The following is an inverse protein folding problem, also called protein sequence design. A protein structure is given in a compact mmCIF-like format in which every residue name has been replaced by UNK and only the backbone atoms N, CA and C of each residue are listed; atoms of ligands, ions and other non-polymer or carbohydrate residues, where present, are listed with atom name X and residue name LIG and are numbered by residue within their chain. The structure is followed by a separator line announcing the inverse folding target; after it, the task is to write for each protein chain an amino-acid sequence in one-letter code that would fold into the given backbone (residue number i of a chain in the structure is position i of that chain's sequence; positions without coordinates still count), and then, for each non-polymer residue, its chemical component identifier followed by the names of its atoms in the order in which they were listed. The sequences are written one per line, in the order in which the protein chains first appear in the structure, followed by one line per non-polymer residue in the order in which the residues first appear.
data_IF_006193530356
#
_entry.id   IF_006193530356
#
_cell.length_a   1.000
_cell.length_b   1.000
_cell.length_c   1.000
_cell.angle_alpha   90.00
_cell.angle_beta   90.00
_cell.angle_gamma   90.00
#
_symmetry.space_group_name_H-M   'P 1'
#
loop_
_entity.id
_entity.type
_entity.pdbx_description
1 polymer ?
#
# COMPACT_ATOMS: atom_id res chain seq x y z
N UNK A 1 -56.63 -19.26 -14.40
CA UNK A 1 -55.87 -17.90 -15.43
C UNK A 1 -55.06 -16.81 -14.23
N UNK A 2 -54.18 -16.26 -14.35
CA UNK A 2 -53.29 -15.59 -13.23
C UNK A 2 -52.48 -16.49 -12.43
N UNK A 3 -51.56 -17.19 -12.65
CA UNK A 3 -50.14 -16.62 -13.61
C UNK A 3 -49.25 -16.26 -12.80
N UNK A 4 -48.08 -17.28 -12.75
CA UNK A 4 -46.78 -16.99 -11.85
C UNK A 4 -45.71 -15.54 -11.96
N UNK A 5 -45.51 -15.08 -10.60
CA UNK A 5 -44.54 -14.34 -10.42
C UNK A 5 -44.04 -14.25 -9.04
N UNK A 6 -43.78 -14.82 -8.60
CA UNK A 6 -42.58 -14.80 -7.31
C UNK A 6 -41.41 -16.22 -7.23
N UNK A 7 -40.83 -16.51 -8.04
CA UNK A 7 -39.81 -16.93 -8.10
C UNK A 7 -38.60 -15.62 -8.34
N UNK A 8 -38.30 -14.45 -7.28
CA UNK A 8 -37.11 -13.97 -7.49
C UNK A 8 -35.90 -14.64 -7.34
N UNK A 9 -35.56 -14.95 -8.74
CA UNK A 9 -33.93 -15.18 -9.14
C UNK A 9 -33.07 -14.45 -8.38
N UNK A 10 -32.55 -14.65 -7.10
CA UNK A 10 -31.18 -14.19 -6.24
C UNK A 10 -30.32 -15.35 -7.46
N UNK A 11 -30.12 -14.86 -7.98
CA UNK A 11 -28.63 -14.90 -9.28
C UNK A 11 -27.53 -15.07 -8.06
N UNK A 12 -27.00 -16.13 -7.27
CA UNK A 12 -25.77 -16.02 -6.39
C UNK A 12 -24.89 -15.73 -7.55
N UNK A 13 -23.69 -15.46 -7.07
CA UNK A 13 -22.40 -14.72 -7.47
C UNK A 13 -22.12 -15.58 -8.23
N UNK A 14 -21.87 -15.40 -9.55
CA UNK A 14 -21.29 -16.08 -10.53
C UNK A 14 -20.32 -16.89 -10.70
N UNK A 15 -20.11 -17.86 -11.19
CA UNK A 15 -18.90 -18.55 -10.83
C UNK A 15 -17.52 -17.87 -11.28
N UNK A 16 -17.35 -16.88 -12.01
CA UNK A 16 -16.97 -16.17 -12.54
C UNK A 16 -16.41 -15.16 -11.29
N UNK A 17 -17.49 -14.41 -10.51
CA UNK A 17 -16.93 -13.43 -9.60
C UNK A 17 -16.33 -14.06 -8.38
N UNK A 18 -16.79 -14.87 -8.40
CA UNK A 18 -16.28 -15.61 -6.71
C UNK A 18 -14.64 -16.25 -7.43
N UNK A 19 -14.39 -17.06 -8.61
CA UNK A 19 -13.47 -16.91 -8.64
C UNK A 19 -12.32 -15.70 -8.87
N UNK A 20 -12.97 -14.56 -9.60
CA UNK A 20 -11.98 -13.35 -9.98
C UNK A 20 -12.03 -12.90 -8.12
N UNK A 21 -12.49 -12.71 -7.37
CA UNK A 21 -12.80 -12.24 -5.66
C UNK A 21 -11.65 -13.70 -5.26
N UNK A 22 -11.42 -14.74 -5.42
CA UNK A 22 -10.83 -15.43 -4.84
C UNK A 22 -8.75 -15.73 -4.98
N UNK A 23 -9.18 -15.25 -7.00
CA UNK A 23 -7.92 -15.25 -7.34
C UNK A 23 -7.02 -13.43 -6.79
N UNK A 24 -8.06 -12.55 -6.79
CA UNK A 24 -7.84 -11.30 -6.28
C UNK A 24 -7.01 -11.66 -4.41
N UNK A 25 -8.09 -11.94 -3.93
CA UNK A 25 -7.65 -12.26 -2.41
C UNK A 25 -6.16 -13.05 -2.56
N UNK A 26 -6.13 -14.19 -3.10
CA UNK A 26 -4.86 -14.51 -2.81
C UNK A 26 -3.61 -13.52 -3.56
N UNK A 27 -3.55 -12.71 -4.28
CA UNK A 27 -2.60 -11.57 -4.94
C UNK A 27 -2.25 -11.20 -3.84
N UNK A 28 -3.18 -10.63 -2.68
CA UNK A 28 -3.35 -9.33 -1.78
C UNK A 28 -2.46 -10.57 -0.88
N UNK A 29 -3.00 -11.59 -0.24
CA UNK A 29 -2.21 -12.08 0.72
C UNK A 29 -0.77 -12.75 0.37
N UNK A 30 -0.95 -12.84 -1.05
CA UNK A 30 0.74 -13.35 -0.97
C UNK A 30 1.62 -12.22 -1.16
N UNK A 31 1.13 -10.69 -1.25
CA UNK A 31 1.79 -9.44 -1.78
C UNK A 31 2.40 -8.58 0.27
N UNK A 32 0.78 -9.12 0.51
CA UNK A 32 0.76 -8.67 2.04
C UNK A 32 2.00 -9.61 2.83
N UNK A 33 1.99 -10.93 3.12
CA UNK A 33 3.14 -11.69 3.11
C UNK A 33 4.45 -11.27 2.90
N UNK A 34 4.67 -11.11 1.92
CA UNK A 34 6.10 -10.19 1.41
C UNK A 34 6.30 -9.33 1.90
N UNK A 35 5.49 -8.18 1.96
CA UNK A 35 5.87 -7.05 2.76
C UNK A 35 6.08 -7.32 4.30
N UNK A 36 5.38 -8.26 4.69
CA UNK A 36 5.52 -8.61 6.19
C UNK A 36 6.52 -9.03 6.01
N UNK A 37 7.06 -9.71 5.37
CA UNK A 37 8.67 -10.49 5.92
C UNK A 37 9.79 -9.30 5.61
N UNK A 38 9.44 -8.45 5.03
CA UNK A 38 10.50 -7.46 4.53
C UNK A 38 10.32 -6.21 5.88
N UNK A 39 9.65 -6.05 6.49
CA UNK A 39 9.49 -5.40 7.91
C UNK A 39 10.79 -5.83 8.75
N UNK A 40 11.79 -5.36 9.66
CA UNK A 40 12.55 -5.26 10.76
C UNK A 40 12.65 -4.77 11.90
N UNK A 41 12.34 -3.63 12.11
CA UNK A 41 11.80 -2.63 12.76
C UNK A 41 10.73 -1.56 12.24
N UNK A 42 9.89 -1.23 12.99
CA UNK A 42 9.26 -0.27 12.92
C UNK A 42 8.69 1.04 14.25
N UNK A 43 9.08 1.92 13.81
CA UNK A 43 8.63 3.20 14.65
C UNK A 43 7.23 3.38 14.06
N UNK A 44 6.10 3.45 15.11
CA UNK A 44 5.02 4.07 14.83
C UNK A 44 4.76 5.18 15.42
N UNK A 45 4.33 6.35 14.26
CA UNK A 45 4.20 7.43 14.71
C UNK A 45 2.88 7.56 15.69
N UNK A 46 2.11 7.15 15.67
CA UNK A 46 0.82 6.77 15.35
C UNK A 46 0.00 7.58 14.35
N UNK A 47 0.12 7.14 12.78
CA UNK A 47 -0.23 8.08 11.81
C UNK A 47 -1.63 6.87 11.68
N UNK A 48 -2.57 8.07 11.35
CA UNK A 48 -3.83 7.71 10.94
C UNK A 48 -4.66 7.28 12.58
N UNK A 49 -3.75 7.24 13.20
CA UNK A 49 -4.53 7.30 15.06
C UNK A 49 -4.91 8.91 15.43
N UNK A 50 -6.35 9.02 15.80
CA UNK A 50 -6.70 10.00 16.79
C UNK A 50 -6.26 10.24 17.86
N UNK A 51 -5.62 9.07 18.18
CA UNK A 51 -4.75 9.23 19.64
C UNK A 51 -3.21 10.48 19.45
N UNK A 52 -3.34 11.66 19.60
CA UNK A 52 -2.07 12.62 19.63
C UNK A 52 -1.42 12.68 20.67
N UNK A 53 -2.17 11.63 21.76
CA UNK A 53 -1.12 11.60 22.82
C UNK A 53 -0.24 10.56 23.62
N UNK A 54 -0.28 9.81 22.39
CA UNK A 54 0.39 8.21 22.34
C UNK A 54 1.97 8.38 22.26
N UNK A 55 2.87 8.07 23.22
CA UNK A 55 4.15 8.12 22.49
C UNK A 55 4.19 7.54 21.65
N UNK A 56 5.50 7.62 20.14
CA UNK A 56 5.48 6.53 19.10
C UNK A 56 5.95 5.32 20.04
N UNK A 57 5.58 4.41 19.11
CA UNK A 57 6.02 2.83 20.29
C UNK A 57 6.76 2.44 18.52
N UNK A 58 8.07 1.80 19.40
CA UNK A 58 9.07 1.11 18.30
C UNK A 58 8.74 -0.89 18.71
N UNK A 59 8.70 -1.10 17.45
CA UNK A 59 8.58 -2.74 17.17
C UNK A 59 9.49 -3.20 16.50
N UNK A 60 9.88 -4.31 17.12
CA UNK A 60 11.39 -5.37 15.95
C UNK A 60 10.58 -6.43 16.20
N UNK A 61 10.72 -7.01 15.10
CA UNK A 61 10.73 -8.21 14.54
C UNK A 61 11.55 -9.19 14.73
N UNK A 62 12.07 -9.81 15.78
CA UNK A 62 13.06 -10.53 15.82
C UNK A 62 13.16 -11.22 14.67
N UNK A 63 12.21 -12.26 14.45
CA UNK A 63 11.87 -13.38 13.22
C UNK A 63 12.47 -12.60 11.85
N UNK A 64 11.70 -11.21 11.70
CA UNK A 64 12.83 -11.34 10.57
C UNK A 64 14.31 -10.58 10.47
N UNK A 65 14.44 -9.80 11.80
CA UNK A 65 15.68 -9.48 12.00
C UNK A 65 16.90 -11.13 12.11
N UNK A 66 16.66 -11.85 12.21
CA UNK A 66 17.58 -13.31 12.22
C UNK A 66 17.23 -13.78 10.88
N UNK A 67 16.26 -13.72 9.92
CA UNK A 67 16.29 -14.13 8.77
C UNK A 67 16.86 -13.37 8.02
N UNK A 68 17.00 -12.10 7.66
CA UNK A 68 17.75 -11.08 7.51
C UNK A 68 19.45 -11.16 7.78
N UNK A 69 19.73 -11.83 8.80
CA UNK A 69 21.17 -11.62 9.61
C UNK A 69 21.73 -12.42 8.86
N UNK A 70 21.15 -13.97 8.38
CA UNK A 70 21.49 -15.17 7.81
C UNK A 70 21.80 -15.03 6.64
N UNK A 71 20.75 -14.06 6.05
CA UNK A 71 20.88 -13.97 4.45
C UNK A 71 21.81 -12.62 4.07
N UNK A 72 22.53 -12.54 5.28
CA UNK A 72 23.47 -11.04 4.83
C UNK A 72 24.69 -11.45 5.43
N UNK A 73 24.83 -12.44 5.96
CA UNK A 73 25.90 -13.34 7.14
C UNK A 73 26.43 -12.37 7.90
N UNK A 74 25.46 -11.75 8.49
CA UNK A 74 25.81 -10.44 9.59
C UNK A 74 26.22 -11.08 10.94
N UNK A 75 27.18 -10.42 11.66
CA UNK A 75 26.79 -10.43 13.21
C UNK A 75 25.82 -10.34 13.98
N UNK A 76 24.91 -11.19 14.91
CA UNK A 76 23.43 -11.06 15.15
C UNK A 76 23.36 -10.01 16.37
N UNK A 77 24.50 -9.32 16.97
CA UNK A 77 24.48 -8.45 17.94
C UNK A 77 24.65 -7.14 17.73
N UNK A 78 25.44 -6.79 16.26
CA UNK A 78 25.78 -5.99 15.74
C UNK A 78 24.87 -5.27 14.59
N UNK A 79 24.10 -6.34 14.07
CA UNK A 79 22.83 -6.06 12.96
C UNK A 79 21.59 -5.40 13.70
N UNK A 80 21.30 -6.12 15.40
CA UNK A 80 20.29 -5.49 15.99
C UNK A 80 20.51 -4.28 16.28
N UNK A 81 22.28 -4.27 16.98
CA UNK A 81 22.09 -2.81 16.98
C UNK A 81 21.99 -1.60 16.26
N UNK A 82 22.44 -2.27 15.23
CA UNK A 82 22.19 -1.16 14.03
C UNK A 82 20.78 -0.71 13.65
N UNK A 83 19.76 -2.06 13.70
CA UNK A 83 18.39 -1.39 13.64
C UNK A 83 17.83 -0.85 14.65
N UNK A 84 18.09 -1.08 15.67
CA UNK A 84 17.67 -0.25 17.05
C UNK A 84 18.44 1.53 17.02
N UNK A 85 19.59 1.38 16.40
CA UNK A 85 20.11 2.53 16.59
C UNK A 85 19.25 3.24 15.01
N UNK A 86 18.62 2.70 14.36
CA UNK A 86 18.14 3.27 12.83
C UNK A 86 16.95 3.44 13.25
N UNK A 87 16.21 2.97 14.16
CA UNK A 87 14.55 2.99 14.46
C UNK A 87 14.40 4.29 15.32
N UNK A 88 15.27 3.83 16.65
CA UNK A 88 15.60 5.53 17.42
C UNK A 88 16.10 6.59 16.87
N UNK A 89 16.62 6.55 15.78
CA UNK A 89 17.24 8.09 15.00
C UNK A 89 15.60 8.33 14.02
N UNK A 90 15.20 7.57 13.75
CA UNK A 90 13.68 7.97 12.85
C UNK A 90 12.24 8.62 13.90
N UNK A 91 12.35 7.93 15.39
CA UNK A 91 11.94 8.19 16.52
C UNK A 91 12.26 9.44 16.63
N UNK A 92 13.26 9.74 17.22
CA UNK A 92 14.07 11.05 17.48
C UNK A 92 13.51 11.82 16.20
N UNK A 93 13.98 11.91 14.97
CA UNK A 93 13.43 12.92 14.05
C UNK A 93 11.66 13.25 14.19
N UNK A 94 11.47 12.20 14.66
CA UNK A 94 9.37 12.34 14.13
C UNK A 94 9.28 13.26 16.22
N UNK A 95 9.40 13.06 16.46
CA UNK A 95 9.57 13.29 17.99
C UNK A 95 9.74 14.92 17.92
N UNK A 96 11.03 15.24 17.27
CA UNK A 96 11.86 16.88 17.29
C UNK A 96 11.19 17.61 16.39
N UNK A 97 10.46 16.86 15.30
CA UNK A 97 10.38 17.91 14.28
C UNK A 97 8.43 17.63 13.85
N UNK A 98 7.18 18.20 15.05
CA UNK A 98 5.61 17.90 15.28
C UNK A 98 5.30 17.90 14.12
N UNK A 99 5.90 18.89 12.99
CA UNK A 99 5.42 18.83 11.64
C UNK A 99 5.23 18.04 10.50
N UNK A 100 5.92 16.87 11.19
CA UNK A 100 6.60 15.19 9.89
C UNK A 100 5.31 14.65 10.06
N UNK A 101 4.97 14.71 11.06
CA UNK A 101 3.75 13.49 11.16
C UNK A 101 2.37 14.04 10.71
N UNK A 102 1.68 15.63 10.87
CA UNK A 102 1.16 16.04 9.62
C UNK A 102 0.96 16.18 8.31
N UNK A 103 2.90 16.53 8.05
CA UNK A 103 2.88 16.38 6.79
C UNK A 103 2.70 14.91 6.12
N UNK A 104 2.91 14.25 7.09
CA UNK A 104 3.08 12.62 6.23
C UNK A 104 1.33 12.10 6.14
N UNK A 105 0.74 12.45 7.13
CA UNK A 105 -0.92 12.01 6.92
C UNK A 105 -1.49 12.85 5.77
N UNK A 106 -1.11 14.49 5.98
CA UNK A 106 -1.79 15.06 4.73
C UNK A 106 -0.97 14.40 3.24
N UNK A 107 -0.04 14.02 2.73
CA UNK A 107 0.45 12.93 1.72
C UNK A 107 -0.25 11.66 1.72
N UNK A 108 -0.49 11.09 2.47
CA UNK A 108 -0.73 9.63 2.82
C UNK A 108 -2.61 9.65 2.32
N UNK A 109 -3.16 10.90 3.36
CA UNK A 109 -4.98 11.09 3.24
C UNK A 109 -4.68 11.51 1.35
N UNK A 110 -4.18 12.65 0.84
CA UNK A 110 -4.04 12.84 -0.46
C UNK A 110 -3.97 11.18 -1.84
N UNK A 111 -2.92 10.81 -1.28
CA UNK A 111 -2.68 9.33 -1.67
C UNK A 111 -4.29 8.70 -1.94
N UNK A 112 -4.85 8.16 -0.54
CA UNK A 112 -5.91 7.60 -0.38
C UNK A 112 -7.01 8.20 -1.38
N UNK A 113 -7.21 9.57 -1.40
CA UNK A 113 -8.30 9.86 -1.99
C UNK A 113 -7.92 9.77 -3.63
N UNK A 114 -6.47 10.13 -3.93
CA UNK A 114 -6.63 9.71 -5.36
C UNK A 114 -6.99 7.86 -5.51
N UNK A 115 -6.40 7.26 -4.93
CA UNK A 115 -6.83 5.63 -5.17
C UNK A 115 -8.59 5.49 -5.19
N UNK A 116 -8.87 6.23 -4.37
CA UNK A 116 -10.58 6.10 -4.54
C UNK A 116 -11.48 7.17 -5.56
N UNK A 117 -10.73 8.17 -6.02
CA UNK A 117 -11.24 8.46 -7.03
C UNK A 117 -10.97 7.34 -8.77
N UNK A 118 -9.61 7.30 -8.58
CA UNK A 118 -9.50 6.37 -9.40
C UNK A 118 -10.07 5.08 -9.70
N UNK A 119 -10.60 4.43 -8.49
CA UNK A 119 -11.63 3.17 -8.69
C UNK A 119 -12.67 3.86 -8.88
N UNK A 120 -13.67 5.00 -8.26
CA UNK A 120 -14.89 5.76 -8.55
C UNK A 120 -15.08 5.92 -10.10
N UNK A 121 -13.80 6.74 -10.48
CA UNK A 121 -13.54 6.63 -11.72
C UNK A 121 -14.70 5.46 -12.95
N UNK A 122 -14.56 3.65 -12.60
CA UNK A 122 -14.51 2.65 -13.09
C UNK A 122 -15.73 2.77 -13.81
N UNK A 123 -15.99 3.22 -14.83
CA UNK A 123 -17.20 3.59 -15.87
C UNK A 123 -16.66 2.67 -16.86
N UNK A 124 -17.65 2.35 -17.59
CA UNK A 124 -17.74 1.44 -18.91
C UNK A 124 -16.83 2.17 -20.12
N UNK A 125 -17.17 3.80 -20.16
CA UNK A 125 -16.19 4.60 -20.79
C UNK A 125 -14.56 4.27 -20.40
N UNK A 126 -14.25 4.76 -19.26
CA UNK A 126 -13.03 4.39 -19.12
C UNK A 126 -12.63 3.49 -18.80
N UNK A 127 -12.97 1.96 -19.06
CA UNK A 127 -12.78 0.93 -19.44
C UNK A 127 -12.26 1.37 -20.94
N UNK A 128 -13.33 1.24 -21.89
CA UNK A 128 -13.11 1.85 -23.39
C UNK A 128 -11.70 2.73 -23.80
N UNK A 129 -11.70 3.64 -22.70
CA UNK A 129 -10.74 4.42 -23.08
C UNK A 129 -9.40 4.01 -22.64
N UNK A 130 -9.34 3.26 -21.57
CA UNK A 130 -8.12 2.02 -20.88
C UNK A 130 -7.40 1.26 -21.87
N UNK A 131 -8.19 0.55 -23.03
CA UNK A 131 -8.40 -0.42 -23.82
C UNK A 131 -7.93 0.21 -24.96
N UNK A 132 -8.10 0.97 -25.47
CA UNK A 132 -7.62 2.15 -26.54
C UNK A 132 -6.66 2.31 -26.00
N UNK A 133 -6.22 2.63 -25.03
CA UNK A 133 -4.63 3.09 -24.90
C UNK A 133 -3.87 1.61 -24.82
N UNK A 134 -4.23 0.79 -24.29
CA UNK A 134 -3.84 -0.52 -24.11
C UNK A 134 -3.43 -0.78 -25.37
N UNK A 135 -4.55 -0.54 -26.66
CA UNK A 135 -3.89 -1.13 -28.25
C UNK A 135 -2.65 -0.26 -28.44
N UNK A 136 -2.55 1.08 -27.89
CA UNK A 136 -1.68 2.25 -28.54
C UNK A 136 0.11 1.64 -27.62
N UNK A 137 0.11 0.90 -27.12
CA UNK A 137 0.80 0.72 -25.80
C UNK A 137 1.35 -0.84 -26.66
N UNK A 138 0.30 -1.76 -27.22
CA UNK A 138 0.87 -3.19 -27.94
C UNK A 138 1.18 -2.41 -29.67
N UNK A 139 1.37 -1.41 -29.72
CA UNK A 139 1.52 -0.86 -30.81
C UNK A 139 2.78 0.05 -30.87
N UNK A 140 3.54 0.23 -29.36
CA UNK A 140 4.35 0.45 -29.09
C UNK A 140 4.73 2.13 -28.93
N UNK A 141 3.96 3.03 -28.51
CA UNK A 141 3.77 4.13 -28.38
C UNK A 141 3.75 4.37 -27.16
N UNK A 142 3.42 3.26 -25.86
CA UNK A 142 3.50 3.56 -24.53
C UNK A 142 3.74 2.91 -23.40
N UNK A 143 3.43 3.72 -22.43
CA UNK A 143 4.30 3.65 -21.03
C UNK A 143 3.61 2.53 -20.30
N UNK A 144 3.17 1.04 -19.76
CA UNK A 144 2.96 0.36 -18.97
C UNK A 144 2.40 0.63 -17.68
N UNK A 145 3.20 1.64 -17.39
CA UNK A 145 3.57 2.04 -16.18
C UNK A 145 2.62 3.19 -15.58
N UNK A 146 1.88 4.37 -16.91
CA UNK A 146 0.96 5.19 -16.64
C UNK A 146 -0.14 4.60 -16.67
N UNK A 147 -0.54 3.45 -17.38
CA UNK A 147 -1.89 2.95 -16.94
C UNK A 147 -2.15 2.20 -15.74
N UNK A 148 -1.05 2.32 -14.87
CA UNK A 148 -1.42 1.39 -13.65
C UNK A 148 -1.52 2.99 -12.26
N UNK A 149 -0.72 3.76 -12.51
CA UNK A 149 -0.59 5.08 -11.49
C UNK A 149 -1.07 6.72 -12.26
N UNK A 150 -1.91 7.17 -11.92
CA UNK A 150 -2.10 8.63 -11.94
C UNK A 150 -0.92 9.14 -11.73
N UNK A 151 -0.62 10.57 -12.59
CA UNK A 151 0.26 11.77 -11.91
C UNK A 151 0.46 12.00 -10.88
N UNK A 152 -1.27 12.13 -10.91
CA UNK A 152 -1.33 12.57 -9.14
C UNK A 152 -1.28 11.84 -8.29
N UNK A 153 -1.12 10.54 -8.42
CA UNK A 153 -0.59 9.21 -7.66
C UNK A 153 0.60 9.45 -7.37
N UNK A 154 1.41 9.60 -8.29
CA UNK A 154 2.88 9.62 -8.29
C UNK A 154 3.99 10.91 -7.93
N UNK A 155 3.30 12.17 -7.98
CA UNK A 155 3.65 13.37 -6.94
C UNK A 155 3.20 13.17 -5.40
N UNK A 156 2.22 12.26 -5.63
CA UNK A 156 2.48 12.38 -3.61
C UNK A 156 3.41 10.97 -3.46
N UNK A 157 3.58 9.86 -4.33
CA UNK A 157 4.28 9.13 -4.16
C UNK A 157 5.90 9.52 -4.10
N UNK A 158 6.47 10.48 -4.88
CA UNK A 158 7.30 11.02 -4.83
C UNK A 158 7.51 12.03 -3.43
N UNK A 159 6.90 12.65 -3.48
CA UNK A 159 6.94 13.61 -1.86
C UNK A 159 6.71 13.21 -0.90
N UNK A 160 6.49 11.39 -0.38
CA UNK A 160 6.55 10.41 0.74
C UNK A 160 8.47 10.03 0.34
N UNK A 161 8.82 9.17 -0.77
CA UNK A 161 9.87 8.79 -1.10
C UNK A 161 10.83 10.18 -0.79
N UNK A 162 10.74 11.51 -1.13
CA UNK A 162 11.78 12.54 -0.97
C UNK A 162 11.76 12.35 0.67
N UNK A 163 10.81 13.08 1.64
CA UNK A 163 10.94 12.47 2.68
C UNK A 163 11.40 11.04 3.51
N UNK A 164 11.27 10.23 2.90
CA UNK A 164 11.79 9.39 3.28
C UNK A 164 13.58 8.83 3.06
N UNK A 165 14.24 9.82 2.03
CA UNK A 165 15.10 10.03 1.85
C UNK A 165 15.89 10.70 2.54
N UNK A 166 14.88 11.93 2.90
CA UNK A 166 15.86 13.04 4.11
C UNK A 166 15.63 12.77 5.52
N UNK A 167 14.93 11.56 6.00
CA UNK A 167 14.73 10.75 7.27
C UNK A 167 16.07 9.82 7.05
#
# INVERSE_FOLDING_TARGET
IVRDSFLRRRSGPSIFTLTNRALASRYLGVLMGYLASSVLGQYDPSLLGRELLTPGRLYFLESNIRIWQRRLALPLEEFRTWVVLHEVTHAWQFEAHPWLRDYLNAQLELYIQEIARAQAGFSLRNLLERLSRLENIIRGEGNLIELIITPKQREALRRLQALMCII
#
